data_IF_109325637523
#
_entry.id   IF_109325637523
#
_cell.length_a   1.000
_cell.length_b   1.000
_cell.length_c   1.000
_cell.angle_alpha   90.00
_cell.angle_beta   90.00
_cell.angle_gamma   90.00
#
_symmetry.space_group_name_H-M   'P 1'
#
loop_
_entity.id
_entity.type
_entity.pdbx_description
1 polymer ?
#
# COMPACT_ATOMS: atom_id res chain seq x y z
N UNK A 1 50.04 -54.64 16.96
CA UNK A 1 49.04 -53.75 16.57
C UNK A 1 48.69 -54.75 15.66
N UNK A 2 47.45 -54.77 15.50
CA UNK A 2 47.01 -55.77 14.55
C UNK A 2 46.48 -55.22 13.34
N UNK A 3 46.88 -55.13 11.87
CA UNK A 3 46.12 -54.86 10.92
C UNK A 3 44.61 -56.05 11.08
N UNK A 4 43.63 -55.40 10.82
CA UNK A 4 42.38 -56.21 10.03
C UNK A 4 41.55 -55.65 8.61
N UNK A 5 42.23 -56.25 7.86
CA UNK A 5 41.46 -55.98 6.64
C UNK A 5 39.93 -56.37 6.39
N UNK A 6 39.12 -56.23 6.52
CA UNK A 6 37.27 -56.65 5.92
C UNK A 6 37.18 -56.85 4.61
N UNK A 7 36.64 -57.48 3.97
CA UNK A 7 36.60 -57.53 2.71
C UNK A 7 35.97 -56.76 1.45
N UNK A 8 35.77 -56.76 0.40
CA UNK A 8 34.91 -56.48 -0.60
C UNK A 8 34.22 -57.49 -0.74
N UNK A 9 32.72 -57.22 -0.86
CA UNK A 9 31.56 -57.92 -1.59
C UNK A 9 30.68 -57.10 -2.17
N UNK A 10 30.97 -57.55 -3.69
CA UNK A 10 29.89 -56.62 -4.35
C UNK A 10 28.95 -57.64 -4.60
N UNK A 11 27.75 -57.60 -4.64
CA UNK A 11 26.55 -57.70 -5.71
C UNK A 11 25.29 -56.86 -5.52
N UNK A 12 24.82 -56.11 -6.64
CA UNK A 12 23.73 -56.22 -7.37
C UNK A 12 22.73 -55.96 -6.27
N UNK A 13 21.16 -55.07 -6.02
CA UNK A 13 20.16 -54.68 -6.39
C UNK A 13 19.98 -53.73 -6.09
N UNK A 14 19.48 -52.83 -7.78
CA UNK A 14 18.67 -51.25 -7.65
C UNK A 14 17.38 -51.58 -7.42
N UNK A 15 17.01 -50.90 -5.93
CA UNK A 15 15.51 -50.56 -5.58
C UNK A 15 15.09 -49.47 -6.17
N UNK A 16 14.80 -49.05 -7.63
CA UNK A 16 14.34 -48.00 -7.95
C UNK A 16 12.84 -47.84 -7.55
N UNK A 17 12.78 -47.01 -6.59
CA UNK A 17 11.27 -46.60 -6.36
C UNK A 17 10.95 -45.53 -7.16
N UNK A 18 10.11 -46.00 -8.12
CA UNK A 18 9.51 -45.13 -8.81
C UNK A 18 8.95 -43.93 -8.26
N UNK A 19 9.04 -42.46 -7.92
CA UNK A 19 8.49 -41.64 -7.35
C UNK A 19 7.51 -41.38 -8.40
N UNK A 20 6.25 -41.89 -8.61
CA UNK A 20 4.89 -41.09 -9.63
C UNK A 20 4.94 -39.89 -9.43
N UNK A 21 5.06 -38.81 -10.36
CA UNK A 21 4.93 -37.95 -10.93
C UNK A 21 3.62 -37.60 -10.81
N UNK A 22 3.08 -37.35 -10.02
CA UNK A 22 1.50 -36.89 -9.69
C UNK A 22 1.87 -35.03 -9.77
N UNK A 23 0.97 -34.91 -10.76
CA UNK A 23 1.19 -32.95 -11.23
C UNK A 23 -0.07 -32.92 -9.78
N UNK A 24 0.59 -32.05 -9.14
CA UNK A 24 0.64 -31.36 -7.85
C UNK A 24 -1.05 -30.37 -8.50
N UNK A 25 -2.28 -30.89 -9.19
CA UNK A 25 -3.14 -30.04 -9.56
C UNK A 25 -3.68 -29.32 -8.44
N UNK A 26 -3.20 -27.79 -7.78
CA UNK A 26 -3.84 -27.27 -7.20
C UNK A 26 -5.69 -26.98 -7.69
N UNK A 27 -5.94 -28.17 -6.41
CA UNK A 27 -7.67 -27.75 -6.09
C UNK A 27 -7.75 -26.38 -6.38
N UNK A 28 -7.98 -25.57 -6.89
CA UNK A 28 -9.04 -24.71 -6.76
C UNK A 28 -10.13 -24.52 -5.79
N UNK A 29 -9.77 -24.00 -4.87
CA UNK A 29 -10.85 -23.46 -3.58
C UNK A 29 -11.98 -23.17 -4.34
N UNK A 30 -13.50 -23.84 -4.21
CA UNK A 30 -13.92 -22.93 -4.11
C UNK A 30 -14.84 -22.88 -2.63
N UNK A 31 -14.14 -21.19 -3.02
CA UNK A 31 -14.37 -20.18 -1.88
C UNK A 31 -15.51 -20.02 -2.46
N UNK A 32 -16.86 -20.08 -1.74
CA UNK A 32 -18.29 -20.04 -1.57
C UNK A 32 -17.65 -17.88 -1.86
N UNK A 33 -18.90 -17.99 -2.40
CA UNK A 33 -18.58 -16.43 -3.28
C UNK A 33 -18.27 -14.84 -2.30
N UNK A 34 -17.80 -14.17 -1.96
CA UNK A 34 -17.76 -13.37 -1.02
C UNK A 34 -18.74 -12.58 -1.48
N UNK A 35 -19.93 -12.23 -0.67
CA UNK A 35 -20.33 -10.48 -0.87
C UNK A 35 -20.22 -9.60 -1.10
N UNK A 36 -20.45 -8.79 -2.13
CA UNK A 36 -19.43 -7.87 -3.04
C UNK A 36 -19.10 -6.59 -1.94
N UNK A 37 -18.27 -7.09 -0.62
CA UNK A 37 -17.72 -6.28 -0.22
C UNK A 37 -16.36 -7.14 0.93
N UNK A 38 -15.14 -7.21 0.26
CA UNK A 38 -13.84 -7.44 1.12
C UNK A 38 -13.24 -7.65 -0.04
N UNK A 39 -13.22 -6.73 -1.54
CA UNK A 39 -12.10 -6.62 -2.19
C UNK A 39 -11.29 -5.36 -2.17
N UNK A 40 -10.05 -5.49 -1.93
CA UNK A 40 -9.27 -4.22 -1.69
C UNK A 40 -9.69 -3.27 -1.90
N UNK A 41 -9.68 -2.23 -1.12
CA UNK A 41 -10.39 -0.64 -1.74
C UNK A 41 -8.98 0.50 -1.89
N UNK A 42 -7.83 -0.27 -1.78
CA UNK A 42 -6.89 -0.26 -2.24
C UNK A 42 -5.54 -0.22 -3.01
N UNK A 43 -4.82 0.17 -3.99
CA UNK A 43 -4.05 -0.17 -4.53
C UNK A 43 -2.86 0.30 -4.43
N UNK A 44 -1.25 -0.35 -4.55
CA UNK A 44 -0.09 0.26 -4.63
C UNK A 44 0.64 -0.98 -3.95
N UNK A 45 1.41 -0.79 -3.11
CA UNK A 45 2.54 -1.60 -2.80
C UNK A 45 2.71 -1.51 -1.16
N UNK A 46 2.70 -2.81 -0.45
CA UNK A 46 3.43 -2.83 0.69
C UNK A 46 4.56 -3.88 1.19
N UNK A 47 5.05 -3.41 2.03
CA UNK A 47 6.52 -3.92 2.37
C UNK A 47 6.17 -4.77 3.78
N UNK A 48 5.42 -6.26 3.86
CA UNK A 48 4.88 -6.74 5.44
C UNK A 48 6.53 -7.38 5.64
N UNK A 49 6.83 -7.26 7.11
CA UNK A 49 7.79 -7.93 7.93
C UNK A 49 7.33 -8.01 9.11
N UNK A 50 8.66 -8.61 9.93
CA UNK A 50 7.84 -9.02 11.89
C UNK A 50 8.02 -7.48 11.88
N UNK A 51 7.05 -7.70 13.66
CA UNK A 51 6.89 -6.64 14.45
C UNK A 51 7.89 -5.64 14.56
N UNK A 52 7.47 -4.48 15.12
CA UNK A 52 8.55 -3.21 15.11
C UNK A 52 9.72 -3.35 13.66
N UNK A 53 9.25 -3.68 13.01
CA UNK A 53 10.68 -3.77 11.63
C UNK A 53 10.66 -2.35 11.37
N UNK A 54 9.31 -2.01 10.84
CA UNK A 54 9.35 -0.44 9.94
C UNK A 54 9.18 1.05 11.06
N UNK A 55 10.25 1.84 10.76
CA UNK A 55 10.03 3.10 11.65
C UNK A 55 9.19 4.50 10.88
N UNK A 56 10.20 4.37 9.41
CA UNK A 56 9.17 5.20 8.77
C UNK A 56 9.40 4.96 7.33
N UNK A 57 8.84 5.93 6.34
CA UNK A 57 8.37 5.32 5.30
C UNK A 57 8.26 6.48 4.49
N UNK A 58 8.56 7.10 3.07
CA UNK A 58 8.45 8.24 2.29
C UNK A 58 8.26 7.81 1.00
N UNK A 59 7.50 8.56 0.16
CA UNK A 59 7.54 8.97 -1.38
C UNK A 59 7.24 10.63 -1.80
N UNK A 60 7.74 10.63 -2.87
CA UNK A 60 7.08 12.01 -3.64
C UNK A 60 6.21 11.16 -4.49
N UNK A 61 5.30 12.12 -4.55
CA UNK A 61 4.18 11.79 -5.95
C UNK A 61 3.57 13.02 -6.75
N UNK A 62 3.22 13.06 -7.40
CA UNK A 62 3.04 14.35 -8.34
C UNK A 62 1.47 14.25 -8.38
N UNK A 63 0.56 15.34 -7.83
CA UNK A 63 -0.86 15.37 -7.57
C UNK A 63 -1.67 15.27 -9.19
N UNK A 64 -1.86 14.47 -9.11
CA UNK A 64 -3.27 14.39 -10.74
C UNK A 64 -4.35 15.05 -10.99
N UNK A 65 -4.14 15.59 -12.08
CA UNK A 65 -5.42 16.33 -12.49
C UNK A 65 -6.68 14.68 -12.14
N UNK A 66 -7.71 14.80 -11.66
CA UNK A 66 -8.74 14.22 -11.45
C UNK A 66 -9.87 14.08 -13.06
N UNK A 67 -10.79 13.03 -13.48
CA UNK A 67 -11.65 12.86 -14.51
C UNK A 67 -12.65 11.93 -13.68
N UNK A 68 -14.12 12.54 -14.05
CA UNK A 68 -14.74 11.98 -13.84
C UNK A 68 -14.48 10.01 -14.83
N UNK A 69 -14.71 8.62 -14.45
CA UNK A 69 -14.87 8.23 -15.32
C UNK A 69 -15.18 7.70 -16.64
N UNK A 70 -14.99 7.13 -18.08
CA UNK A 70 -16.04 7.00 -18.80
C UNK A 70 -17.51 7.14 -18.99
N UNK A 71 -17.75 6.20 -18.45
CA UNK A 71 -19.27 5.64 -18.02
C UNK A 71 -19.79 6.49 -16.77
N UNK A 72 -19.29 7.17 -16.38
CA UNK A 72 -19.39 8.60 -15.17
C UNK A 72 -20.65 9.15 -15.64
N UNK A 73 -21.50 9.18 -14.21
CA UNK A 73 -22.86 9.98 -14.15
C UNK A 73 -21.82 11.33 -13.77
N UNK A 74 -23.41 12.27 -13.26
CA UNK A 74 -23.00 13.23 -12.57
C UNK A 74 -22.92 13.15 -11.18
N UNK A 75 -22.06 12.16 -10.87
CA UNK A 75 -22.11 11.89 -9.32
C UNK A 75 -20.71 12.52 -8.76
N UNK A 76 -20.47 12.27 -7.32
CA UNK A 76 -19.28 12.44 -6.77
C UNK A 76 -18.00 11.51 -7.53
N UNK A 77 -16.64 11.49 -7.06
CA UNK A 77 -15.90 10.83 -8.26
C UNK A 77 -14.33 11.31 -6.95
N UNK A 78 -13.85 10.02 -6.13
CA UNK A 78 -12.95 10.39 -5.66
C UNK A 78 -11.47 9.86 -5.22
N UNK A 79 -10.14 9.74 -5.16
CA UNK A 79 -9.20 9.21 -4.86
C UNK A 79 -8.10 9.63 -4.08
N UNK A 80 -8.00 9.08 -3.01
CA UNK A 80 -6.81 9.47 -2.27
C UNK A 80 -5.58 9.01 -2.47
N UNK A 81 -4.44 9.68 -2.80
CA UNK A 81 -2.78 9.39 -2.60
C UNK A 81 -2.71 9.55 -1.06
N UNK A 82 -1.77 8.14 -0.46
CA UNK A 82 -0.73 8.16 0.37
C UNK A 82 0.34 7.56 0.92
N UNK A 83 0.94 7.45 1.73
CA UNK A 83 2.13 6.48 2.30
C UNK A 83 2.02 6.31 3.76
N UNK A 84 2.05 5.58 4.47
CA UNK A 84 1.59 4.99 5.50
C UNK A 84 2.41 3.26 6.07
N UNK A 85 2.34 3.59 7.28
CA UNK A 85 2.72 2.99 7.97
C UNK A 85 1.57 1.44 8.37
N UNK A 86 1.83 0.51 9.25
CA UNK A 86 0.68 -0.32 9.49
C UNK A 86 -0.73 -0.32 8.06
N UNK A 87 -2.06 -1.44 8.54
CA UNK A 87 -3.22 -1.55 8.01
C UNK A 87 -3.32 -2.24 7.13
N UNK A 88 -2.10 -3.29 6.81
CA UNK A 88 -2.39 -4.42 5.99
C UNK A 88 -2.65 -5.74 6.96
N UNK A 89 -1.59 -5.69 7.17
CA UNK A 89 -1.17 -7.00 8.50
C UNK A 89 -1.28 -6.87 9.72
N UNK A 90 -1.08 -5.25 10.17
CA UNK A 90 -1.58 -4.90 11.62
C UNK A 90 -2.93 -4.00 11.40
N UNK A 91 -4.29 -4.95 11.57
CA UNK A 91 -5.25 -4.02 11.65
C UNK A 91 -5.77 -3.45 12.45
N UNK A 92 -4.98 -2.94 13.34
CA UNK A 92 -5.82 -2.64 14.64
C UNK A 92 -4.88 -1.03 14.34
N UNK A 93 -4.31 -0.71 14.01
CA UNK A 93 -3.78 0.86 14.01
C UNK A 93 -3.40 0.87 12.70
N UNK A 94 -3.15 2.26 12.41
CA UNK A 94 -2.04 2.43 10.86
C UNK A 94 -2.01 3.97 11.12
N UNK A 95 -1.04 4.74 10.58
CA UNK A 95 -0.62 6.14 10.66
C UNK A 95 -0.50 6.45 9.36
N UNK A 96 -0.73 7.43 8.77
CA UNK A 96 -0.41 7.67 7.28
C UNK A 96 -1.14 9.16 7.46
N UNK A 97 -0.40 9.76 5.75
CA UNK A 97 -0.92 11.42 5.54
C UNK A 97 -0.38 11.35 3.73
N UNK A 98 -1.27 12.01 3.44
CA UNK A 98 -1.48 12.03 1.80
C UNK A 98 -2.60 13.23 1.27
N UNK A 99 -2.83 13.08 0.48
CA UNK A 99 -3.77 14.30 -0.80
C UNK A 99 -5.10 13.63 -0.78
N UNK A 100 -6.20 13.82 -0.42
CA UNK A 100 -7.32 13.50 -0.64
C UNK A 100 -8.21 14.18 -2.34
N UNK A 101 -8.24 13.43 -2.79
CA UNK A 101 -8.55 14.83 -4.32
C UNK A 101 -10.31 14.50 -4.85
N UNK A 102 -11.02 15.10 -5.09
CA UNK A 102 -12.77 14.87 -5.37
C UNK A 102 -12.78 15.74 -6.67
N UNK A 103 -13.94 14.98 -7.56
CA UNK A 103 -14.82 15.50 -8.56
C UNK A 103 -16.54 15.70 -7.72
N UNK A 104 -16.76 17.13 -7.34
CA UNK A 104 -18.26 17.17 -7.01
C UNK A 104 -19.06 16.58 -7.81
N UNK A 105 -20.61 16.60 -7.68
CA UNK A 105 -21.59 16.39 -8.17
C UNK A 105 -21.62 17.24 -9.54
N UNK A 106 -21.31 18.68 -9.58
CA UNK A 106 -20.85 19.94 -10.67
C UNK A 106 -19.83 19.74 -11.42
N UNK A 107 -19.10 18.56 -11.19
CA UNK A 107 -17.60 18.65 -11.78
C UNK A 107 -16.41 19.64 -11.27
N UNK A 108 -16.85 20.12 -10.08
CA UNK A 108 -15.81 20.91 -10.04
C UNK A 108 -14.61 20.34 -9.16
N UNK A 109 -13.73 20.13 -8.96
CA UNK A 109 -12.55 19.44 -8.77
C UNK A 109 -11.90 20.15 -7.32
N UNK A 110 -11.61 19.60 -6.11
CA UNK A 110 -11.07 20.02 -4.91
C UNK A 110 -9.73 19.35 -4.29
N UNK A 111 -8.50 19.43 -3.83
CA UNK A 111 -7.76 18.62 -3.41
C UNK A 111 -7.35 19.07 -1.90
N UNK A 112 -7.28 18.11 -1.16
CA UNK A 112 -6.59 18.49 0.37
C UNK A 112 -6.09 17.88 1.05
N UNK A 113 -4.87 18.40 1.57
CA UNK A 113 -3.99 17.48 2.34
C UNK A 113 -4.41 16.99 3.78
N UNK A 114 -3.95 15.93 4.10
CA UNK A 114 -4.24 15.43 5.50
C UNK A 114 -3.48 14.28 6.03
N UNK A 115 -4.29 14.38 7.38
CA UNK A 115 -3.16 13.53 8.37
C UNK A 115 -3.81 12.05 9.20
N UNK A 116 -3.92 11.15 9.46
CA UNK A 116 -5.00 10.10 10.08
C UNK A 116 -3.90 9.32 10.68
N UNK A 117 -3.81 8.92 12.42
CA UNK A 117 -3.62 7.56 12.86
C UNK A 117 -5.09 6.93 13.12
N UNK A 118 -5.64 5.52 12.33
CA UNK A 118 -6.27 5.00 13.03
C UNK A 118 -6.61 4.52 13.68
N UNK A 119 -6.93 4.41 14.98
CA UNK A 119 -8.64 4.34 14.61
C UNK A 119 -8.61 6.20 15.72
N UNK A 120 -7.64 6.54 16.45
CA UNK A 120 -7.78 7.56 17.34
C UNK A 120 -8.36 9.03 16.73
N UNK A 121 -7.56 9.64 15.52
CA UNK A 121 -7.87 10.89 14.64
C UNK A 121 -7.67 10.96 13.14
N UNK A 122 -8.46 11.42 12.85
CA UNK A 122 -8.12 12.06 11.53
C UNK A 122 -8.09 13.69 10.88
N UNK A 123 -7.48 14.42 10.41
CA UNK A 123 -7.84 15.95 10.23
C UNK A 123 -7.24 16.20 9.04
N UNK A 124 -6.96 17.78 8.29
CA UNK A 124 -6.28 18.07 7.56
C UNK A 124 -5.73 19.35 7.81
N UNK A 125 -4.39 19.18 6.47
CA UNK A 125 -3.78 20.99 6.83
C UNK A 125 -4.13 21.59 6.22
N UNK A 126 -5.37 22.60 6.86
CA UNK A 126 -5.88 23.74 6.16
C UNK A 126 -4.91 24.77 5.31
N UNK A 127 -3.57 25.47 6.44
CA UNK A 127 -2.89 25.83 5.53
C UNK A 127 -1.89 25.40 4.17
N UNK A 128 -1.86 24.44 3.84
CA UNK A 128 -1.30 23.30 2.48
C UNK A 128 -1.97 23.10 1.87
N UNK A 129 -1.45 24.32 0.81
CA UNK A 129 -2.24 24.54 -0.41
C UNK A 129 -1.69 23.09 -1.93
N UNK A 130 -3.00 22.49 -1.96
CA UNK A 130 -2.26 21.18 -3.34
C UNK A 130 -3.28 21.75 -4.52
N UNK A 131 -2.17 21.66 -5.42
CA UNK A 131 -3.25 21.76 -6.84
C UNK A 131 -2.84 21.01 -7.79
N UNK A 132 -3.38 20.08 -8.97
CA UNK A 132 -3.02 19.55 -9.68
C UNK A 132 -1.21 19.94 -10.58
N UNK A 133 -0.35 18.76 -10.61
CA UNK A 133 0.65 18.90 -11.51
C UNK A 133 1.68 19.24 -9.68
N UNK A 134 1.54 19.40 -8.80
CA UNK A 134 2.21 19.92 -7.53
C UNK A 134 2.90 18.36 -7.12
N UNK A 135 4.09 18.41 -7.21
CA UNK A 135 4.86 17.68 -6.77
C UNK A 135 5.20 17.26 -4.70
N UNK A 136 4.12 16.46 -4.06
CA UNK A 136 4.00 16.42 -2.85
C UNK A 136 4.95 15.53 -2.46
N UNK A 137 5.83 15.64 -1.64
CA UNK A 137 6.87 14.64 -0.40
C UNK A 137 6.08 14.38 0.51
N UNK A 138 5.77 12.89 0.91
CA UNK A 138 5.18 12.73 2.69
C UNK A 138 6.30 11.61 3.08
N UNK A 139 6.14 11.96 4.53
CA UNK A 139 6.96 11.44 4.85
C UNK A 139 6.23 10.85 6.62
N UNK A 140 6.41 10.04 6.88
CA UNK A 140 5.56 9.13 8.31
C UNK A 140 6.56 8.51 8.68
N UNK A 141 6.70 8.86 10.37
CA UNK A 141 7.79 8.58 11.17
C UNK A 141 6.93 8.26 12.49
N UNK A 142 7.13 6.74 13.37
CA UNK A 142 6.54 6.17 14.17
C UNK A 142 7.99 6.81 15.34
N UNK A 143 7.26 8.15 16.09
CA UNK A 143 8.62 8.20 16.92
C UNK A 143 9.32 7.49 17.77
N UNK A 144 8.34 6.78 18.57
CA UNK A 144 8.62 5.47 19.33
C UNK A 144 8.64 4.13 19.41
N UNK A 145 9.31 3.64 20.10
CA UNK A 145 9.29 1.96 19.77
C UNK A 145 7.99 1.30 20.67
N UNK A 146 7.00 2.00 21.21
CA UNK A 146 6.25 1.64 21.85
C UNK A 146 5.10 1.83 20.63
N UNK A 147 5.34 2.36 19.68
CA UNK A 147 4.36 2.67 18.54
C UNK A 147 3.41 3.33 18.91
N UNK A 148 3.25 4.09 20.19
CA UNK A 148 2.53 5.23 20.32
C UNK A 148 2.16 6.58 19.87
N UNK A 149 3.49 7.64 19.80
CA UNK A 149 3.17 8.69 19.00
C UNK A 149 4.18 8.74 17.38
N UNK A 150 3.83 9.31 16.77
CA UNK A 150 4.47 9.78 15.64
C UNK A 150 4.08 10.58 14.32
N UNK A 151 4.60 10.87 13.73
CA UNK A 151 5.11 12.65 13.12
C UNK A 151 4.85 12.17 11.67
N UNK A 152 3.87 12.85 11.18
CA UNK A 152 3.24 12.83 9.53
C UNK A 152 3.85 14.08 9.03
N UNK A 153 4.69 14.39 7.56
CA UNK A 153 5.30 15.79 7.03
C UNK A 153 4.48 15.36 5.81
N UNK A 154 4.26 16.71 4.94
CA UNK A 154 4.09 16.97 3.67
C UNK A 154 4.92 18.18 3.31
N UNK A 155 5.86 18.09 2.37
CA UNK A 155 6.55 18.80 1.62
C UNK A 155 5.72 19.39 0.45
N UNK A 156 5.14 20.52 -0.46
CA UNK A 156 4.87 20.47 -1.48
C UNK A 156 6.18 20.93 -2.41
N UNK A 157 6.98 20.64 -3.36
CA UNK A 157 8.15 21.01 -3.67
C UNK A 157 7.83 22.23 -4.52
N UNK A 158 6.67 21.97 -5.32
CA UNK A 158 6.01 23.63 -6.13
C UNK A 158 6.02 24.60 -5.29
N UNK A 159 5.28 25.11 -4.71
CA UNK A 159 5.31 25.83 -3.68
C UNK A 159 6.45 26.23 -2.11
N UNK A 160 6.93 25.02 -2.30
CA UNK A 160 7.95 25.38 -1.03
C UNK A 160 7.04 25.05 0.42
N UNK A 161 5.89 25.06 0.74
CA UNK A 161 5.39 24.66 1.63
C UNK A 161 6.16 23.77 2.43
N UNK A 162 5.56 23.28 3.67
CA UNK A 162 5.90 21.91 4.63
C UNK A 162 4.78 22.48 5.90
N UNK A 163 4.20 20.99 6.28
CA UNK A 163 3.22 20.63 7.00
C UNK A 163 3.84 19.76 7.92
N UNK A 164 3.79 19.85 9.36
CA UNK A 164 3.89 18.91 10.33
C UNK A 164 3.09 18.60 11.02
N UNK A 165 2.79 17.40 10.93
CA UNK A 165 2.18 16.84 12.43
C UNK A 165 2.20 16.10 13.36
N UNK A 166 2.61 15.89 14.83
CA UNK A 166 2.85 15.27 15.87
C UNK A 166 1.24 14.62 16.20
N UNK A 167 1.27 13.22 16.38
CA UNK A 167 -0.13 12.77 16.59
C UNK A 167 0.27 11.56 18.28
N UNK A 168 -0.56 11.57 18.71
CA UNK A 168 -0.47 10.40 19.63
C UNK A 168 -1.83 9.11 19.19
N UNK A 169 -1.05 7.74 19.62
CA UNK A 169 -2.15 6.61 18.79
C UNK A 169 -3.13 6.67 20.13
N UNK A 170 -4.17 5.76 20.27
CA UNK A 170 -4.90 5.23 21.40
C UNK A 170 -4.57 3.57 21.42
N UNK A 171 -4.41 3.50 20.05
CA UNK A 171 -3.39 1.67 19.50
C UNK A 171 -2.38 1.63 18.92
N UNK A 172 -1.85 1.32 19.99
CA UNK A 172 0.23 1.39 19.12
C UNK A 172 0.02 0.71 17.40
N UNK A 173 1.05 1.30 16.94
CA UNK A 173 1.43 0.41 15.54
C UNK A 173 2.34 -0.34 15.83
N UNK A 174 2.11 -1.69 15.06
CA UNK A 174 2.81 -2.41 14.77
C UNK A 174 4.26 -2.91 14.52
N UNK A 175 4.49 -1.94 13.27
CA UNK A 175 5.55 -1.54 13.00
C UNK A 175 5.76 -2.68 11.63
N UNK A 176 4.73 -3.37 11.11
CA UNK A 176 4.53 -4.50 10.24
C UNK A 176 4.67 -4.39 8.71
N UNK A 177 3.81 -3.51 8.31
CA UNK A 177 3.64 -2.37 7.28
C UNK A 177 4.38 -1.37 7.06
N UNK A 178 4.75 -0.91 5.67
CA UNK A 178 4.83 0.20 4.84
C UNK A 178 4.26 0.16 3.69
N UNK A 179 3.49 1.17 3.25
CA UNK A 179 2.83 1.27 2.02
C UNK A 179 2.64 2.65 1.26
N UNK A 180 2.90 2.24 -0.23
CA UNK A 180 2.49 3.25 -0.95
C UNK A 180 1.47 3.03 -1.67
N UNK A 181 -0.03 3.84 -1.39
CA UNK A 181 -1.28 3.58 -2.00
C UNK A 181 -2.04 4.43 -2.47
N UNK A 182 -2.82 4.18 -3.80
CA UNK A 182 -4.02 4.59 -3.86
C UNK A 182 -5.61 4.46 -3.30
N UNK A 183 -6.13 4.94 -2.77
CA UNK A 183 -7.48 4.33 -2.25
C UNK A 183 -8.59 4.76 -3.02
N UNK A 184 -9.72 4.37 -3.10
CA UNK A 184 -11.35 4.62 -2.92
C UNK A 184 -11.38 5.59 -1.43
N UNK A 185 -11.65 6.92 -1.72
CA UNK A 185 -11.95 7.62 -0.37
C UNK A 185 -13.60 6.81 -0.10
N UNK A 186 -13.69 6.18 1.52
CA UNK A 186 -14.73 5.54 1.92
C UNK A 186 -15.18 6.84 2.76
N UNK A 187 -16.32 7.69 2.37
CA UNK A 187 -17.03 8.53 3.55
C UNK A 187 -18.15 7.67 3.38
N UNK A 188 -18.35 7.75 5.24
CA UNK A 188 -19.59 6.91 6.23
C UNK A 188 -20.38 6.61 5.01
N UNK A 189 -20.56 5.28 4.82
CA UNK A 189 -21.78 4.56 4.68
C UNK A 189 -21.71 4.02 2.93
N UNK A 190 -20.91 4.48 1.99
CA UNK A 190 -20.84 4.55 0.82
C UNK A 190 -19.41 4.52 -0.08
N UNK A 191 -18.87 4.23 -0.34
CA UNK A 191 -17.58 3.95 -1.07
C UNK A 191 -18.15 4.88 -2.34
N UNK A 192 -17.51 6.33 -2.28
CA UNK A 192 -17.68 7.23 -3.29
C UNK A 192 -16.80 6.27 -4.35
N UNK A 193 -17.43 6.35 -5.78
CA UNK A 193 -16.65 5.65 -7.19
C UNK A 193 -15.74 6.80 -7.44
N UNK A 194 -14.33 5.22 -7.46
CA UNK A 194 -13.55 5.81 -7.91
C UNK A 194 -12.79 6.86 -9.06
N UNK A 195 -12.67 8.01 -8.61
CA UNK A 195 -12.25 8.67 -9.95
C UNK A 195 -10.98 8.01 -10.80
N UNK A 196 -11.25 8.94 -12.56
CA UNK A 196 -10.11 8.44 -13.23
C UNK A 196 -8.86 9.63 -12.83
N UNK A 197 -7.59 8.75 -11.95
CA UNK A 197 -6.59 9.32 -12.01
C UNK A 197 -5.84 9.14 -13.06
N UNK A 198 -5.69 9.22 -14.27
CA UNK A 198 -4.80 8.44 -15.24
C UNK A 198 -3.58 7.40 -14.32
N UNK A 199 -2.75 7.87 -14.67
CA UNK A 199 -1.66 7.41 -13.16
C UNK A 199 -0.98 8.37 -12.22
N UNK A 200 -0.63 7.59 -11.10
CA UNK A 200 0.05 8.15 -10.28
C UNK A 200 1.50 7.40 -9.52
N UNK A 201 2.69 7.89 -9.90
CA UNK A 201 3.77 7.15 -9.57
C UNK A 201 4.47 7.72 -8.43
N UNK A 202 4.40 6.51 -7.08
CA UNK A 202 5.26 7.27 -5.65
C UNK A 202 7.04 6.97 -6.18
N UNK A 203 7.77 8.13 -5.88
CA UNK A 203 8.98 8.14 -6.63
C UNK A 203 9.85 7.99 -5.09
N UNK A 204 10.89 8.34 -5.09
CA UNK A 204 11.99 8.17 -4.36
C UNK A 204 11.34 7.28 -2.91
N UNK A 205 10.61 6.33 -3.28
CA UNK A 205 9.49 4.74 -2.51
C UNK A 205 11.03 4.26 -1.52
N UNK A 206 10.45 4.65 -0.27
CA UNK A 206 11.67 4.04 0.42
C UNK A 206 11.15 3.71 2.50
N UNK A 207 11.12 2.97 2.55
CA UNK A 207 10.86 2.74 3.79
C UNK A 207 12.21 2.65 5.26
N UNK A 208 12.23 2.29 5.90
CA UNK A 208 13.59 2.72 6.72
C UNK A 208 12.69 2.03 8.62
N UNK A 209 13.80 1.14 8.97
CA UNK A 209 13.84 0.22 9.91
C UNK A 209 14.93 -0.42 10.48
N UNK A 210 14.32 -1.53 11.39
CA UNK A 210 15.82 -2.68 11.65
C UNK A 210 16.35 -3.06 10.84
N UNK A 211 15.61 -2.72 9.56
CA UNK A 211 16.40 -3.59 8.19
C UNK A 211 17.56 -2.67 7.24
N UNK A 212 17.43 -1.24 7.95
CA UNK A 212 17.94 -0.03 6.94
C UNK A 212 17.02 0.19 5.92
N UNK A 213 17.16 1.37 5.11
CA UNK A 213 16.53 1.22 4.03
C UNK A 213 16.31 0.29 2.83
N UNK A 214 14.75 0.29 2.88
CA UNK A 214 14.37 -0.99 2.31
C UNK A 214 13.56 -0.39 0.70
N UNK A 215 13.51 -0.35 -0.52
CA UNK A 215 12.52 0.06 -1.42
C UNK A 215 11.42 -0.57 -2.07
N UNK A 216 10.41 -0.41 -2.68
CA UNK A 216 9.26 -1.51 -2.77
C UNK A 216 9.71 -2.58 -3.50
N UNK A 217 10.90 -2.59 -4.44
CA UNK A 217 11.26 -3.55 -5.70
C UNK A 217 10.55 -5.20 -4.49
N UNK A 218 10.36 -5.45 -3.54
CA UNK A 218 10.14 -6.72 -3.31
C UNK A 218 8.28 -6.52 -2.34
N UNK A 219 8.13 -5.97 -2.52
CA UNK A 219 6.48 -5.42 -1.77
C UNK A 219 5.37 -6.80 -2.58
N UNK A 220 4.65 -6.92 -1.49
CA UNK A 220 3.08 -7.11 -2.26
C UNK A 220 2.14 -5.87 -3.21
N UNK A 221 1.67 -6.30 -4.30
CA UNK A 221 1.08 -5.88 -4.86
C UNK A 221 0.09 -5.86 -4.44
N UNK A 222 -1.20 -4.46 -4.63
CA UNK A 222 -2.56 -4.91 -4.52
C UNK A 222 -2.82 -4.20 -5.14
N UNK A 223 -4.28 -4.29 -6.13
CA UNK A 223 -5.02 -3.85 -7.07
C UNK A 223 -6.71 -3.54 -6.30
N UNK A 224 -7.44 -2.40 -6.60
CA UNK A 224 -8.66 -2.20 -6.56
C UNK A 224 -9.34 -2.83 -7.76
N UNK A 225 -10.07 -4.17 -6.67
CA UNK A 225 -11.53 -4.84 -7.71
C UNK A 225 -12.68 -4.54 -7.07
N UNK A 226 -13.94 -4.22 -8.27
CA UNK A 226 -15.02 -4.02 -7.88
C UNK A 226 -15.57 -4.74 -8.76
N UNK A 227 -17.43 -5.52 -8.08
CA UNK A 227 -17.67 -6.28 -9.14
C UNK A 227 -17.26 -7.22 -9.78
N UNK A 228 -16.04 -7.67 -9.70
CA UNK A 228 -15.26 -8.81 -9.96
C UNK A 228 -14.50 -7.88 -11.49
N UNK A 229 -14.15 -6.18 -11.70
CA UNK A 229 -13.33 -6.40 -11.61
C UNK A 229 -12.40 -5.21 -11.98
N UNK A 230 -11.16 -5.49 -12.10
CA UNK A 230 -9.84 -4.82 -11.51
C UNK A 230 -9.80 -3.48 -12.39
N UNK A 231 -9.86 -2.14 -11.41
CA UNK A 231 -9.73 -0.73 -12.20
C UNK A 231 -8.66 -0.04 -11.46
N UNK A 232 -7.09 -1.19 -11.48
CA UNK A 232 -5.94 -1.01 -11.36
C UNK A 232 -5.18 -1.71 -11.42
N UNK A 233 -3.95 -0.94 -11.85
CA UNK A 233 -2.79 -1.96 -12.77
C UNK A 233 -1.55 -0.96 -11.96
N UNK A 234 -0.87 -2.08 -10.85
CA UNK A 234 0.48 -1.64 -10.07
C UNK A 234 1.51 -2.39 -10.80
N UNK A 235 2.95 -1.56 -11.01
CA UNK A 235 3.90 -1.84 -10.91
C UNK A 235 5.05 -0.78 -9.97
N UNK A 236 5.94 -1.91 -10.23
CA UNK A 236 7.35 -1.75 -9.15
C UNK A 236 8.54 -1.75 -10.12
N UNK A 237 9.44 -0.28 -10.23
CA UNK A 237 10.86 -0.29 -10.37
C UNK A 237 11.75 0.04 -9.09
N UNK A 238 12.71 0.33 -9.28
CA UNK A 238 13.48 0.77 -8.16
C UNK A 238 13.33 1.51 -7.30
N UNK A 239 13.20 1.60 -6.39
CA UNK A 239 12.54 3.04 -5.81
C UNK A 239 11.09 3.86 -6.23
N UNK A 240 10.57 2.96 -7.11
CA UNK A 240 9.04 3.68 -7.64
C UNK A 240 7.87 2.97 -7.61
N UNK A 241 6.76 2.97 -7.30
CA UNK A 241 5.38 2.37 -7.28
C UNK A 241 4.46 3.10 -8.21
N UNK A 242 4.68 2.53 -9.40
CA UNK A 242 3.25 3.31 -10.32
C UNK A 242 1.78 2.33 -9.83
N UNK A 243 1.01 3.01 -10.33
CA UNK A 243 -0.43 3.13 -10.12
C UNK A 243 -1.00 3.32 -10.99
N UNK A 244 -1.57 2.88 -12.09
CA UNK A 244 -2.69 3.11 -13.36
C UNK A 244 -3.84 2.90 -12.93
N UNK A 245 -4.96 4.23 -13.44
CA UNK A 245 -6.39 3.80 -13.47
C UNK A 245 -6.60 3.09 -14.77
N UNK A 246 -7.18 1.98 -14.90
CA UNK A 246 -7.74 0.88 -16.08
C UNK A 246 -8.99 0.81 -15.67
N UNK A 247 -9.88 1.45 -14.82
CA UNK A 247 -11.63 1.36 -15.54
C UNK A 247 -11.94 2.33 -16.15
N UNK A 248 -13.12 1.24 -17.09
CA UNK A 248 -13.47 2.06 -18.16
C UNK A 248 -15.33 2.64 -17.36
#
# INVERSE_FOLDING_TARGET
MRLARLPVCTLCAAFALAISSQELRVARAHLTSPTASDAPHWAGAVLNAPAHTWQSITASFTVPALRAPAEGDNARYAASLWVGLDGDTCTRASLRSGVDMVISAGGASSYHAWWEWQPAARGSFDDFDVAPGDTITANVVADNVTGTSGTVILTNLRSGQSATRALLGTVPLCGRDAAWAVVEVVEVGRAEPLADFRSVTFTNAAAFGGMGIVGPENAKLVEIEQHGRVLTDVTVESGSVEVSYIGS
#
